data_IF_444605014546
#
_entry.id   IF_444605014546
#
_cell.length_a   1.000
_cell.length_b   1.000
_cell.length_c   1.000
_cell.angle_alpha   90.00
_cell.angle_beta   90.00
_cell.angle_gamma   90.00
#
_symmetry.space_group_name_H-M   'P 1'
#
loop_
_entity.id
_entity.type
_entity.pdbx_description
1 polymer ?
#
# COMPACT_ATOMS: atom_id res chain seq x y z
N UNK A 1 9.61 -10.69 -14.33
CA UNK A 1 9.60 -8.91 -14.30
C UNK A 1 9.61 -8.40 -13.50
N UNK A 2 10.11 -7.19 -13.27
CA UNK A 2 10.69 -6.20 -11.72
C UNK A 2 9.06 -5.41 -11.96
N UNK A 3 8.25 -5.45 -10.64
CA UNK A 3 7.06 -4.01 -10.10
C UNK A 3 8.02 -3.33 -9.40
N UNK A 4 8.22 -2.06 -9.87
CA UNK A 4 9.27 -1.02 -8.59
C UNK A 4 7.96 -0.49 -8.07
N UNK A 5 8.05 -0.57 -6.55
CA UNK A 5 6.79 0.15 -5.50
C UNK A 5 7.45 1.02 -4.56
N UNK A 6 6.75 1.62 -4.18
CA UNK A 6 7.13 2.99 -3.11
C UNK A 6 6.56 2.29 -1.88
N UNK A 7 7.56 2.41 -0.96
CA UNK A 7 7.19 1.85 0.67
C UNK A 7 6.91 3.69 0.94
N UNK A 8 6.21 3.76 1.86
CA UNK A 8 6.36 4.49 3.11
C UNK A 8 7.19 4.50 3.90
N UNK A 9 8.07 5.50 3.89
CA UNK A 9 9.44 5.84 5.38
C UNK A 9 8.07 5.21 6.71
N UNK A 10 9.48 3.89 7.53
CA UNK A 10 8.41 4.11 9.10
C UNK A 10 9.64 5.40 9.74
N UNK A 11 8.68 5.72 10.54
CA UNK A 11 9.44 6.08 11.99
C UNK A 11 8.85 5.60 13.27
N UNK A 12 9.11 6.24 14.53
CA UNK A 12 8.99 5.81 15.52
C UNK A 12 7.25 5.63 15.75
N UNK A 13 7.41 4.45 16.06
CA UNK A 13 5.53 3.87 16.49
C UNK A 13 4.80 3.59 15.13
N UNK A 14 5.03 3.82 13.45
CA UNK A 14 4.36 3.96 12.49
C UNK A 14 4.82 4.37 11.13
N UNK A 15 3.99 4.21 10.63
CA UNK A 15 4.29 5.01 8.78
C UNK A 15 4.50 6.15 8.94
N UNK A 16 5.08 6.87 8.31
CA UNK A 16 5.48 8.84 8.43
C UNK A 16 4.20 9.49 8.40
N UNK A 17 2.52 8.67 7.95
CA UNK A 17 1.26 9.21 7.44
C UNK A 17 0.34 8.82 8.81
N UNK A 18 1.49 8.39 9.36
CA UNK A 18 0.37 8.01 11.25
C UNK A 18 0.32 9.24 11.67
N UNK A 19 -0.60 9.50 12.03
CA UNK A 19 -0.91 11.00 13.29
C UNK A 19 -2.32 10.62 14.21
N UNK A 20 -2.17 10.63 15.36
CA UNK A 20 -3.20 10.89 16.03
C UNK A 20 -4.03 9.37 15.94
N UNK A 21 -3.59 8.44 15.70
CA UNK A 21 -3.71 6.64 15.69
C UNK A 21 -4.51 6.85 13.82
N UNK A 22 -4.70 7.67 13.17
CA UNK A 22 -5.14 7.88 11.97
C UNK A 22 -4.00 7.78 10.70
N UNK A 23 -4.65 7.08 9.59
CA UNK A 23 -3.91 7.18 8.79
C UNK A 23 -4.24 8.62 7.52
N UNK A 24 -3.61 9.77 7.80
CA UNK A 24 -3.61 10.85 7.08
C UNK A 24 -3.95 10.42 5.07
N UNK A 25 -3.29 9.65 4.44
CA UNK A 25 -3.40 9.36 3.06
C UNK A 25 -5.26 8.61 3.07
N UNK A 26 -5.80 8.43 4.40
CA UNK A 26 -7.07 7.71 4.36
C UNK A 26 -8.10 8.63 3.74
N UNK A 27 -8.06 9.84 4.45
CA UNK A 27 -9.00 10.80 4.59
C UNK A 27 -8.78 11.53 3.28
N UNK A 28 -7.51 11.56 2.21
CA UNK A 28 -7.79 11.75 1.15
C UNK A 28 -7.61 10.88 0.09
N UNK A 29 -8.13 9.65 0.17
CA UNK A 29 -8.66 8.31 -0.75
C UNK A 29 -7.28 8.01 -1.07
N UNK A 30 -6.18 8.25 -0.59
CA UNK A 30 -5.14 7.78 -1.08
C UNK A 30 -4.55 6.74 -0.31
N UNK A 31 -4.99 5.94 0.70
CA UNK A 31 -4.47 4.96 1.43
C UNK A 31 -3.78 3.91 0.49
N UNK A 32 -2.92 4.12 1.31
CA UNK A 32 -1.58 2.79 0.45
C UNK A 32 -2.14 1.73 -0.13
N UNK A 33 -1.84 0.74 -1.25
CA UNK A 33 -2.44 -0.03 -1.59
C UNK A 33 -2.08 -1.34 -0.97
N UNK A 34 -1.43 -1.27 0.11
CA UNK A 34 -1.36 -2.43 1.24
C UNK A 34 -2.23 -2.57 1.92
N UNK A 35 -2.75 -0.86 2.35
CA UNK A 35 -3.75 -1.27 3.56
C UNK A 35 -5.03 -1.11 3.13
N UNK A 36 -5.38 -0.61 1.69
CA UNK A 36 -6.28 -1.11 1.16
C UNK A 36 -6.63 -2.82 1.12
N UNK A 37 -5.92 -3.60 0.57
CA UNK A 37 -5.61 -4.94 0.26
C UNK A 37 -5.59 -5.59 1.37
N UNK A 38 -5.15 -5.27 3.04
CA UNK A 38 -4.82 -6.66 3.83
C UNK A 38 -6.12 -6.28 4.49
N UNK A 39 -6.66 -7.55 4.42
CA UNK A 39 -7.06 -7.85 5.23
C UNK A 39 -6.73 -8.74 6.30
N UNK A 40 -7.55 -8.84 7.38
CA UNK A 40 -7.05 -9.67 8.77
C UNK A 40 -6.97 -11.21 8.68
N UNK A 41 -6.82 -12.16 8.13
CA UNK A 41 -6.37 -13.47 9.37
C UNK A 41 -5.58 -13.86 8.26
N UNK A 42 -4.45 -13.82 7.81
CA UNK A 42 -3.64 -15.35 7.58
C UNK A 42 -3.61 -16.58 8.28
N UNK A 43 -3.95 -17.68 8.52
CA UNK A 43 -3.84 -18.88 8.31
C UNK A 43 -2.64 -19.50 7.96
N UNK A 44 -1.70 -20.47 8.21
CA UNK A 44 -0.75 -21.42 7.45
C UNK A 44 -1.99 -22.26 6.13
N UNK A 45 -3.00 -22.45 6.95
CA UNK A 45 -3.98 -23.25 5.68
C UNK A 45 -4.70 -21.69 4.57
N UNK A 46 -4.33 -21.02 5.03
CA UNK A 46 -4.51 -20.10 3.55
C UNK A 46 -3.71 -18.95 2.95
N UNK A 47 -2.49 -19.72 2.82
CA UNK A 47 -1.41 -19.06 2.07
C UNK A 47 -1.16 -19.32 1.05
N UNK A 48 -1.87 -18.81 0.03
CA UNK A 48 -1.41 -18.89 -1.44
C UNK A 48 -0.66 -17.83 -1.65
N UNK A 49 0.69 -18.76 -2.38
CA UNK A 49 2.00 -17.60 -2.21
C UNK A 49 1.15 -16.46 -3.96
N UNK A 50 0.34 -16.80 -4.89
CA UNK A 50 -0.38 -16.64 -5.95
C UNK A 50 -1.17 -15.54 -5.65
N UNK A 51 -1.68 -15.62 -4.10
CA UNK A 51 -2.77 -14.65 -3.75
C UNK A 51 -2.18 -13.56 -2.21
N UNK A 52 -1.26 -13.39 -2.15
CA UNK A 52 -0.17 -13.11 -1.29
C UNK A 52 -0.13 -11.43 -1.69
N UNK A 53 -0.24 -10.82 -0.37
CA UNK A 53 -0.51 -9.19 -0.16
C UNK A 53 0.34 -9.06 -1.33
N UNK A 54 1.40 -9.01 -1.19
CA UNK A 54 2.61 -8.21 -2.39
C UNK A 54 2.56 -8.45 -3.90
N UNK A 55 1.66 -10.06 -4.06
CA UNK A 55 1.38 -9.89 -5.81
C UNK A 55 -0.24 -9.25 -5.82
N UNK A 56 -0.68 -9.13 -5.07
CA UNK A 56 -2.01 -8.20 -5.26
C UNK A 56 -1.56 -6.75 -5.18
N UNK A 57 -0.74 -6.19 -4.29
CA UNK A 57 -0.16 -4.89 -4.18
C UNK A 57 0.24 -4.64 -5.70
N UNK A 58 1.11 -5.78 -6.45
CA UNK A 58 2.01 -5.34 -7.30
C UNK A 58 1.07 -5.37 -8.62
N UNK A 59 0.07 -6.27 -8.76
CA UNK A 59 -1.45 -6.09 -9.59
C UNK A 59 -1.77 -4.53 -9.76
N UNK A 60 -2.05 -4.44 -8.15
CA UNK A 60 -2.45 -2.69 -8.63
C UNK A 60 -1.50 -1.50 -9.15
N UNK A 61 -0.30 -2.01 -9.15
CA UNK A 61 0.63 -0.92 -9.23
C UNK A 61 0.86 -1.11 -10.82
N UNK A 62 0.50 -1.97 -11.44
CA UNK A 62 0.68 -2.54 -12.70
C UNK A 62 -0.91 -2.07 -13.30
N UNK A 63 -1.92 -1.54 -12.87
CA UNK A 63 -3.26 -1.49 -13.53
C UNK A 63 -3.49 0.38 -13.76
N UNK A 64 -3.21 0.49 -15.22
CA UNK A 64 -3.20 1.71 -15.49
C UNK A 64 -4.36 2.64 -15.03
N UNK A 65 -5.35 2.06 -14.48
CA UNK A 65 -6.51 2.60 -14.11
C UNK A 65 -6.38 3.18 -12.23
N UNK A 66 -5.24 3.11 -11.72
CA UNK A 66 -4.83 2.94 -10.89
C UNK A 66 -3.53 4.40 -11.20
N UNK A 67 -3.08 4.87 -12.15
CA UNK A 67 -1.58 5.68 -12.40
C UNK A 67 -1.89 6.95 -11.88
N UNK A 68 -2.98 7.37 -12.00
CA UNK A 68 -3.00 8.76 -10.93
C UNK A 68 -3.28 8.88 -9.49
N UNK A 69 -3.68 8.03 -9.40
CA UNK A 69 -3.57 7.41 -7.52
C UNK A 69 -2.08 7.39 -7.02
N UNK A 70 -1.28 6.53 -7.95
CA UNK A 70 0.19 6.04 -7.61
C UNK A 70 1.20 6.96 -7.90
N UNK A 71 0.62 8.00 -8.53
CA UNK A 71 1.46 9.09 -8.96
C UNK A 71 1.24 10.31 -7.46
N UNK A 72 -0.02 10.26 -7.24
CA UNK A 72 0.15 11.24 -6.28
C UNK A 72 0.81 10.57 -4.72
N UNK A 73 0.47 9.39 -4.18
CA UNK A 73 1.02 8.53 -3.44
C UNK A 73 2.25 8.82 -3.69
N UNK A 74 3.09 8.91 -4.57
CA UNK A 74 4.67 8.85 -4.92
C UNK A 74 5.12 10.55 -4.59
N UNK A 75 4.30 11.65 -5.22
CA UNK A 75 4.56 12.75 -5.40
C UNK A 75 4.81 13.16 -4.08
N UNK A 76 3.37 12.88 -3.02
CA UNK A 76 3.24 12.85 -1.69
C UNK A 76 4.92 12.51 -0.93
N UNK A 77 5.00 10.91 -0.92
CA UNK A 77 6.35 10.49 -0.63
C UNK A 77 7.92 11.03 -0.79
N UNK A 78 7.62 11.71 -2.19
CA UNK A 78 8.92 12.73 -2.10
C UNK A 78 9.55 13.69 -1.64
N UNK A 79 7.95 14.04 -0.79
CA UNK A 79 8.75 15.51 -0.01
C UNK A 79 9.33 15.14 1.08
#
# INVERSE_FOLDING_TARGET
YIVPMVQAKQEAGGCTFFQDGLCELHAAGLKPTEGRLSHHTITMENLKFGMSLSWNVAKEWLDERNFDTIREIVRIMGK
#
